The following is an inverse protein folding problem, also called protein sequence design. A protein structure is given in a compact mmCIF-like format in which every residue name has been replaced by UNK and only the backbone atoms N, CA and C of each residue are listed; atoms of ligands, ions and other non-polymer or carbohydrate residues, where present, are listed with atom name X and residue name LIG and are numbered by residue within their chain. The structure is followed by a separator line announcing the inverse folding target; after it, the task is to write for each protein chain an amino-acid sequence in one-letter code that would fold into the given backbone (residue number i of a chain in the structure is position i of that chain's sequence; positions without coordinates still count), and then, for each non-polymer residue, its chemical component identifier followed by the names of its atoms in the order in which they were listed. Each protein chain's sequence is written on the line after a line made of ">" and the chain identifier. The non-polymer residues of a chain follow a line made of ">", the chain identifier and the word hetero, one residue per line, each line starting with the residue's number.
data_IF_404133709225
#
_entry.id   IF_404133709225
#
_cell.length_a   1.000
_cell.length_b   1.000
_cell.length_c   1.000
_cell.angle_alpha   90.00
_cell.angle_beta   90.00
_cell.angle_gamma   90.00
#
_symmetry.space_group_name_H-M   'P 1'
#
loop_
_entity.id
_entity.type
_entity.pdbx_description
1 polymer ?
#
# COMPACT_ATOMS: atom_id res chain seq x y z
N UNK A 1 38.51 -61.62 1.86
CA UNK A 1 39.31 -60.84 2.07
C UNK A 1 39.70 -59.19 1.97
N UNK A 2 38.63 -58.86 1.05
CA UNK A 2 38.75 -57.19 0.56
C UNK A 2 37.28 -56.98 0.94
N UNK A 3 36.32 -56.85 1.28
CA UNK A 3 34.84 -56.53 1.59
C UNK A 3 34.48 -55.94 2.60
N UNK A 4 35.71 -54.80 3.01
CA UNK A 4 35.52 -53.66 4.23
C UNK A 4 35.69 -52.72 3.51
N UNK A 5 35.39 -52.31 2.29
CA UNK A 5 35.55 -50.69 2.03
C UNK A 5 34.58 -50.08 1.57
N UNK A 6 33.30 -51.32 1.43
CA UNK A 6 31.86 -51.02 1.09
C UNK A 6 30.52 -49.99 1.72
N UNK A 7 31.45 -50.55 2.73
CA UNK A 7 30.08 -49.51 3.96
C UNK A 7 30.60 -47.95 4.30
N UNK A 8 31.85 -47.58 4.06
CA UNK A 8 31.51 -46.21 4.53
C UNK A 8 31.38 -45.57 3.19
N UNK A 9 31.49 -46.00 2.52
CA UNK A 9 30.86 -44.89 0.93
C UNK A 9 29.27 -44.50 1.24
N UNK A 10 28.54 -45.29 1.74
CA UNK A 10 26.75 -45.14 1.62
C UNK A 10 26.73 -44.33 2.97
N UNK A 11 27.31 -44.57 3.92
CA UNK A 11 27.89 -43.51 5.28
C UNK A 11 27.95 -41.48 4.76
N UNK A 12 28.76 -41.74 4.26
CA UNK A 12 28.72 -40.01 3.48
C UNK A 12 27.90 -40.06 2.43
N UNK A 13 27.44 -40.55 1.72
CA UNK A 13 26.14 -40.04 0.65
C UNK A 13 24.78 -39.90 1.91
N UNK A 14 24.53 -40.49 3.16
CA UNK A 14 23.44 -39.75 3.72
C UNK A 14 23.67 -39.08 4.54
N UNK A 15 24.66 -38.23 4.20
CA UNK A 15 24.92 -37.32 6.02
C UNK A 15 24.88 -35.38 5.01
N UNK A 16 24.94 -35.48 3.44
CA UNK A 16 24.70 -34.40 2.75
C UNK A 16 23.50 -34.15 2.45
N UNK A 17 22.46 -34.60 2.85
CA UNK A 17 20.88 -34.43 2.46
C UNK A 17 20.07 -33.66 3.54
N UNK A 18 20.78 -33.65 5.08
CA UNK A 18 20.42 -32.93 6.28
C UNK A 18 20.92 -31.57 6.50
N UNK A 19 20.51 -30.76 5.42
CA UNK A 19 21.02 -29.04 5.46
C UNK A 19 20.18 -28.39 4.20
N UNK A 20 19.61 -27.91 5.10
CA UNK A 20 18.74 -26.37 4.71
C UNK A 20 16.92 -26.46 4.49
N UNK A 21 16.52 -27.05 5.96
CA UNK A 21 15.72 -26.01 6.59
C UNK A 21 16.01 -25.07 6.71
N UNK A 22 16.20 -23.63 6.32
CA UNK A 22 16.19 -22.52 6.69
C UNK A 22 15.23 -22.03 7.50
N UNK A 23 15.18 -21.87 8.77
CA UNK A 23 13.67 -21.48 9.33
C UNK A 23 13.54 -20.47 8.45
N UNK A 24 12.36 -20.45 7.64
CA UNK A 24 11.96 -19.41 7.19
C UNK A 24 11.24 -18.50 8.38
N UNK A 25 12.04 -16.99 8.84
CA UNK A 25 11.67 -16.17 9.60
C UNK A 25 10.65 -15.47 9.08
N UNK A 26 9.68 -15.86 9.60
CA UNK A 26 8.29 -15.50 9.79
C UNK A 26 8.35 -13.87 10.14
N UNK A 27 8.44 -13.07 9.18
CA UNK A 27 8.44 -11.38 9.30
C UNK A 27 7.36 -11.38 10.55
N UNK A 28 7.88 -10.83 11.69
CA UNK A 28 6.85 -10.15 12.47
C UNK A 28 5.95 -9.79 11.42
N UNK A 29 4.42 -9.71 12.46
CA UNK A 29 3.53 -9.23 11.57
C UNK A 29 3.84 -7.60 11.17
N UNK A 30 3.94 -7.30 10.41
CA UNK A 30 4.35 -6.14 9.86
C UNK A 30 3.28 -5.17 10.57
N UNK A 31 3.37 -4.03 10.82
CA UNK A 31 2.10 -2.61 11.12
C UNK A 31 1.21 -2.63 9.75
N UNK A 32 0.13 -3.48 10.07
CA UNK A 32 -0.55 -3.05 8.46
C UNK A 32 -1.13 -1.72 8.64
N UNK A 33 -0.73 -1.18 7.21
CA UNK A 33 -0.64 0.43 6.83
C UNK A 33 -2.22 0.26 6.44
N UNK A 34 -2.16 1.54 7.10
CA UNK A 34 -3.83 2.38 6.39
C UNK A 34 -3.77 2.96 5.33
N UNK A 35 -4.11 3.02 4.14
CA UNK A 35 -4.51 3.75 3.40
C UNK A 35 -5.70 4.05 3.07
N UNK A 36 -6.83 5.59 3.10
CA UNK A 36 -7.66 6.04 2.79
C UNK A 36 -7.69 6.79 1.25
N UNK A 37 -8.71 6.59 0.46
CA UNK A 37 -8.93 7.10 -0.57
C UNK A 37 -10.25 7.54 -1.47
N UNK A 38 -9.89 8.73 -1.30
CA UNK A 38 -10.92 9.99 -2.29
C UNK A 38 -11.12 10.01 -3.14
N UNK A 39 -12.18 9.92 -3.65
CA UNK A 39 -12.20 10.28 -5.37
C UNK A 39 -14.21 10.64 -5.46
N UNK A 40 -14.31 11.10 -6.66
CA UNK A 40 -15.43 11.40 -7.03
C UNK A 40 -16.19 9.90 -7.49
N UNK A 41 -15.68 8.77 -8.22
CA UNK A 41 -15.98 7.46 -9.28
C UNK A 41 -14.99 6.49 -8.51
N UNK A 42 -15.71 4.98 -8.59
CA UNK A 42 -14.94 3.92 -8.78
C UNK A 42 -14.34 4.06 -10.19
N UNK A 43 -13.49 4.56 -10.90
CA UNK A 43 -13.19 4.51 -12.58
C UNK A 43 -12.15 3.31 -12.61
N UNK A 44 -11.79 2.99 -14.15
CA UNK A 44 -10.27 2.33 -14.30
C UNK A 44 -9.11 2.77 -13.62
N UNK A 45 -8.81 3.90 -13.48
CA UNK A 45 -7.50 4.15 -13.15
C UNK A 45 -7.31 3.84 -12.26
N UNK A 46 -8.35 3.17 -10.91
CA UNK A 46 -7.93 2.84 -9.64
C UNK A 46 -7.59 1.42 -9.51
N UNK A 47 -7.80 0.53 -10.94
CA UNK A 47 -8.08 -1.05 -10.94
C UNK A 47 -6.18 -0.89 -11.25
N UNK A 48 -5.55 -0.23 -11.60
CA UNK A 48 -4.10 0.43 -12.36
C UNK A 48 -3.67 0.47 -10.44
N UNK A 49 -4.28 1.99 -9.91
CA UNK A 49 -3.39 1.81 -8.56
C UNK A 49 -3.73 0.33 -7.46
N UNK A 50 -4.88 -0.24 -7.84
CA UNK A 50 -4.63 -1.67 -7.18
C UNK A 50 -3.71 -3.02 -7.29
N UNK A 51 -3.53 -2.33 -8.67
CA UNK A 51 -2.62 -3.42 -9.66
C UNK A 51 -1.09 -3.44 -9.29
N UNK A 52 -1.02 -2.18 -9.30
CA UNK A 52 0.21 -1.52 -8.77
C UNK A 52 0.94 -1.01 -7.27
N UNK A 53 0.23 -1.36 -6.68
CA UNK A 53 0.46 -2.34 -5.11
C UNK A 53 0.37 -3.43 -4.68
N UNK A 54 0.01 -4.45 -5.65
CA UNK A 54 -0.03 -5.21 -5.74
C UNK A 54 1.24 -6.26 -6.23
N UNK A 55 1.79 -5.54 -7.03
CA UNK A 55 2.75 -5.74 -8.00
C UNK A 55 3.86 -5.37 -6.93
N UNK A 56 3.79 -4.18 -6.22
CA UNK A 56 4.95 -3.81 -4.90
C UNK A 56 4.64 -4.77 -3.76
N UNK A 57 3.83 -5.75 -3.76
CA UNK A 57 3.56 -6.67 -2.40
C UNK A 57 2.61 -6.21 -1.20
N UNK A 58 1.76 -5.19 -2.08
CA UNK A 58 0.76 -4.95 -1.11
C UNK A 58 -0.61 -5.34 -1.44
N UNK A 59 -1.03 -6.33 -0.48
CA UNK A 59 -2.38 -6.83 -0.54
C UNK A 59 -3.33 -6.69 0.37
N UNK A 60 -4.21 -5.87 0.02
CA UNK A 60 -5.53 -5.47 0.72
C UNK A 60 -6.09 -6.46 1.69
N UNK A 61 -6.00 -5.85 2.87
CA UNK A 61 -6.90 -7.18 3.95
C UNK A 61 -5.73 -8.26 4.64
N UNK A 62 -4.41 -7.88 3.88
CA UNK A 62 -3.23 -8.66 4.64
C UNK A 62 -2.17 -7.47 5.34
N UNK A 63 -1.61 -6.90 4.44
CA UNK A 63 -0.16 -6.32 4.78
C UNK A 63 -0.75 -4.35 4.94
N UNK A 64 -1.78 -4.22 4.41
CA UNK A 64 -2.96 -2.88 3.87
C UNK A 64 -3.80 -2.95 4.16
N UNK A 65 -4.29 -2.01 4.43
CA UNK A 65 -6.05 -1.99 4.31
C UNK A 65 -6.22 -0.35 3.75
N UNK A 66 -7.02 -0.47 2.80
CA UNK A 66 -7.81 0.61 2.16
C UNK A 66 -9.32 0.75 2.04
N UNK A 67 -9.20 2.03 2.67
CA UNK A 67 -10.31 2.06 2.86
C UNK A 67 -10.72 3.46 1.29
N UNK A 68 -11.78 3.02 0.98
CA UNK A 68 -12.27 3.35 -0.40
C UNK A 68 -13.44 4.39 -0.37
N UNK A 69 -13.95 5.56 -0.53
CA UNK A 69 -14.74 6.60 -0.28
C UNK A 69 -14.99 7.14 -1.77
N UNK A 70 -16.03 7.66 -2.28
CA UNK A 70 -16.49 7.80 -3.58
C UNK A 70 -17.74 8.77 -3.29
N UNK A 71 -17.81 9.96 -3.67
CA UNK A 71 -18.83 11.10 -3.80
C UNK A 71 -20.15 10.90 -4.94
N UNK A 72 -19.57 9.72 -5.14
CA UNK A 72 -20.81 9.75 -6.45
C UNK A 72 -21.03 10.63 -7.23
N UNK A 73 -20.35 11.38 -7.82
CA UNK A 73 -20.73 12.32 -8.94
C UNK A 73 -21.11 13.71 -7.69
N UNK A 74 -21.15 13.47 -6.63
CA UNK A 74 -21.82 14.70 -5.86
C UNK A 74 -20.46 15.36 -4.67
N UNK A 75 -19.75 16.81 -5.58
CA UNK A 75 -18.78 17.10 -4.50
C UNK A 75 -19.18 17.80 -3.33
N UNK A 76 -20.31 17.85 -2.96
CA UNK A 76 -20.81 18.64 -1.38
C UNK A 76 -20.44 17.33 -0.83
N UNK A 77 -20.39 16.48 -1.58
CA UNK A 77 -20.35 14.81 0.07
C UNK A 77 -19.20 15.41 0.44
N UNK A 78 -18.00 15.76 -0.57
CA UNK A 78 -16.32 15.36 -0.13
C UNK A 78 -16.18 16.23 1.17
N UNK A 79 -16.44 17.20 2.01
CA UNK A 79 -15.87 17.65 3.05
C UNK A 79 -16.42 16.46 4.03
N UNK A 80 -17.61 15.95 3.89
CA UNK A 80 -17.87 15.23 5.18
C UNK A 80 -17.22 13.58 5.01
N UNK A 81 -17.22 13.37 3.77
CA UNK A 81 -15.94 11.63 3.77
C UNK A 81 -14.90 12.30 3.90
N UNK A 82 -14.30 13.25 3.47
CA UNK A 82 -13.15 13.56 4.00
C UNK A 82 -12.51 13.71 5.27
N UNK A 83 -13.70 14.07 6.18
CA UNK A 83 -13.53 13.76 7.65
C UNK A 83 -13.62 12.79 8.37
N UNK A 84 -14.77 11.66 7.75
CA UNK A 84 -14.84 10.33 8.15
C UNK A 84 -13.69 9.61 7.86
N UNK A 85 -12.99 9.93 6.79
CA UNK A 85 -11.65 9.39 6.82
C UNK A 85 -10.20 9.58 7.71
N UNK A 86 -10.20 10.83 7.92
CA UNK A 86 -9.57 11.49 8.74
C UNK A 86 -9.48 10.82 10.25
N UNK A 87 -11.41 10.28 10.56
CA UNK A 87 -11.21 10.01 11.93
C UNK A 87 -10.79 8.51 11.96
N UNK A 88 -10.65 8.11 10.65
CA UNK A 88 -10.20 6.09 10.54
C UNK A 88 -8.77 6.21 10.98
N UNK A 89 -7.75 7.25 11.35
CA UNK A 89 -6.69 8.11 11.41
C UNK A 89 -5.64 7.10 10.27
N UNK A 90 -5.44 7.68 9.25
CA UNK A 90 -4.89 6.59 8.13
C UNK A 90 -3.29 6.84 8.42
N UNK A 91 -2.64 6.24 7.74
CA UNK A 91 -1.35 6.66 7.69
C UNK A 91 -1.19 7.43 6.28
N UNK A 92 -1.74 7.66 5.39
CA UNK A 92 -1.89 8.71 4.46
C UNK A 92 -3.17 8.44 3.50
N UNK A 93 -3.66 9.50 2.99
CA UNK A 93 -4.86 9.86 1.77
C UNK A 93 -4.13 9.81 0.62
N UNK A 94 -4.63 8.79 -0.33
CA UNK A 94 -4.96 9.11 -1.61
C UNK A 94 -5.94 9.96 -2.27
N UNK A 95 -5.64 11.12 -2.80
CA UNK A 95 -7.26 11.83 -3.23
C UNK A 95 -6.79 12.16 -4.47
N UNK A 96 -7.77 12.08 -5.20
CA UNK A 96 -8.55 11.88 -7.01
C UNK A 96 -9.26 13.30 -7.37
N UNK A 97 -8.49 13.89 -8.16
CA UNK A 97 -9.46 15.40 -8.25
C UNK A 97 -9.15 16.01 -7.81
N UNK A 98 -9.51 17.50 -8.20
CA UNK A 98 -9.49 19.25 -7.30
C UNK A 98 -9.90 19.29 -6.39
N UNK A 99 -11.01 18.80 -5.98
CA UNK A 99 -12.52 18.98 -5.25
C UNK A 99 -11.91 18.10 -3.52
N UNK A 100 -11.49 16.53 -4.21
CA UNK A 100 -11.36 15.67 -3.17
C UNK A 100 -10.40 16.05 -2.57
N UNK A 101 -9.17 16.72 -3.42
CA UNK A 101 -7.72 17.02 -2.73
C UNK A 101 -8.23 18.21 -2.01
N UNK A 102 -8.80 19.24 -2.21
CA UNK A 102 -9.31 20.33 -1.25
C UNK A 102 -9.54 19.81 0.22
N UNK A 103 -10.61 18.80 -0.05
CA UNK A 103 -11.52 18.37 0.53
C UNK A 103 -10.42 17.96 1.69
N UNK A 104 -9.64 16.69 1.45
CA UNK A 104 -8.61 16.29 1.89
C UNK A 104 -7.81 17.29 2.90
N UNK A 105 -6.81 18.31 2.08
CA UNK A 105 -6.54 19.61 2.63
C UNK A 105 -7.28 20.01 3.67
N UNK A 106 -8.25 20.59 3.70
CA UNK A 106 -9.23 20.76 4.96
C UNK A 106 -9.23 20.22 6.13
N UNK A 107 -9.63 19.04 5.65
CA UNK A 107 -10.13 18.52 6.91
C UNK A 107 -8.96 17.37 7.70
N UNK A 108 -7.27 17.79 7.11
CA UNK A 108 -6.08 16.97 7.58
C UNK A 108 -5.08 18.09 7.30
N UNK A 109 -3.91 18.24 8.27
CA UNK A 109 -2.25 19.22 8.07
C UNK A 109 -1.95 17.88 8.45
N UNK A 110 -1.83 17.13 9.27
CA UNK A 110 -1.17 15.96 9.73
C UNK A 110 -1.32 14.86 8.90
N UNK A 111 -1.75 14.46 7.96
CA UNK A 111 -2.15 13.39 7.38
C UNK A 111 -1.52 13.21 5.85
N UNK A 112 -0.46 12.75 5.21
CA UNK A 112 0.36 13.28 4.10
C UNK A 112 -1.17 12.35 2.90
N UNK A 113 -0.84 13.65 1.86
CA UNK A 113 -2.18 13.70 0.84
C UNK A 113 -1.34 13.34 -0.14
N UNK A 114 -1.57 12.01 -0.52
CA UNK A 114 -0.86 11.84 -2.58
C UNK A 114 -2.00 12.18 -3.42
N UNK A 115 -1.65 13.13 -4.07
CA UNK A 115 -2.68 13.46 -4.95
C UNK A 115 -2.48 12.80 -6.35
N UNK A 116 -3.52 12.29 -7.40
CA UNK A 116 -3.43 11.55 -8.35
C UNK A 116 -3.84 12.38 -9.26
N UNK A 117 -4.37 13.08 -9.44
CA UNK A 117 -5.07 13.47 -10.44
C UNK A 117 -5.48 15.15 -10.00
N UNK A 118 -4.72 16.18 -10.62
CA UNK A 118 -5.45 17.92 -10.53
C UNK A 118 -4.73 18.41 -11.16
N UNK A 119 -6.13 19.43 -11.70
CA UNK A 119 -5.39 20.57 -12.93
C UNK A 119 -4.53 21.51 -12.28
N UNK A 120 -3.23 21.90 -12.44
CA UNK A 120 -2.50 23.08 -11.91
C UNK A 120 -2.47 23.07 -10.59
N UNK A 121 -1.98 21.80 -10.09
CA UNK A 121 -1.98 22.25 -8.12
C UNK A 121 -0.86 23.48 -7.86
N UNK A 122 -0.65 23.90 -8.68
CA UNK A 122 0.41 25.14 -8.36
C UNK A 122 -0.37 26.48 -8.30
N UNK A 123 -1.18 26.49 -8.97
CA UNK A 123 -1.90 27.49 -9.56
C UNK A 123 -3.48 27.73 -8.35
N UNK A 124 -3.59 26.63 -7.83
CA UNK A 124 -4.76 26.72 -7.48
C UNK A 124 -4.67 26.58 -5.67
N UNK A 125 -3.52 26.44 -5.30
CA UNK A 125 -2.82 26.72 -3.77
C UNK A 125 -3.14 25.14 -3.75
N UNK A 126 -2.98 24.22 -4.00
CA UNK A 126 -3.00 22.69 -4.02
C UNK A 126 -1.24 22.38 -3.14
N UNK A 127 -0.37 23.12 -3.54
CA UNK A 127 1.10 22.78 -3.37
C UNK A 127 1.83 24.32 -3.63
N UNK A 128 2.73 24.75 -2.38
CA UNK A 128 3.40 25.87 -3.41
C UNK A 128 4.27 26.12 -3.90
N UNK A 129 5.09 24.69 -4.11
CA UNK A 129 5.89 24.51 -5.14
C UNK A 129 6.19 22.86 -6.31
N UNK A 130 6.29 22.96 -7.76
CA UNK A 130 6.14 21.74 -7.90
C UNK A 130 7.55 21.55 -7.97
N UNK A 131 8.42 21.97 -7.97
CA UNK A 131 9.89 21.73 -7.91
C UNK A 131 10.82 21.16 -6.03
N UNK A 132 9.80 21.15 -5.33
CA UNK A 132 9.91 20.61 -4.25
C UNK A 132 9.39 19.37 -3.79
N UNK A 133 9.51 18.32 -3.87
CA UNK A 133 8.65 17.27 -3.23
C UNK A 133 8.94 17.46 -1.69
#
# INVERSE_FOLDING_TARGET
>A
MKCVATGHVIAILLATFLAISQPTVAQPPGKIHRVAVLGNENNPPWEGFRRGLRELGYVDGQNVAIEWRWSEGKPDRLPGIAKELVALNPDVIVASGTQAIRAAKVATSAIPIVMTTSSYPDKIGLVDRLSRP
#
